data_IF_596025752705
#
_entry.id   IF_596025752705
#
_cell.length_a   1.000
_cell.length_b   1.000
_cell.length_c   1.000
_cell.angle_alpha   90.00
_cell.angle_beta   90.00
_cell.angle_gamma   90.00
#
_symmetry.space_group_name_H-M   'P 1'
#
loop_
_entity.id
_entity.type
_entity.pdbx_description
1 polymer ?
#
# COMPACT_ATOMS: atom_id res chain seq x y z
N UNK A 1 -1.70 -19.10 -0.65
CA UNK A 1 -2.05 -18.00 -0.20
C UNK A 1 -3.43 -18.14 1.47
N UNK A 2 -2.54 -18.15 2.50
CA UNK A 2 -3.96 -18.46 3.54
C UNK A 2 -3.98 -16.86 4.45
N UNK A 3 -4.82 -16.22 3.46
CA UNK A 3 -5.25 -14.55 4.03
C UNK A 3 -5.12 -14.33 5.43
N UNK A 4 -6.34 -15.68 6.00
CA UNK A 4 -7.13 -15.88 7.63
C UNK A 4 -5.72 -15.81 8.35
N UNK A 5 -4.98 -16.80 8.17
CA UNK A 5 -3.32 -16.66 9.22
C UNK A 5 -2.85 -15.75 8.99
N UNK A 6 -2.85 -14.53 7.77
CA UNK A 6 -2.16 -13.45 7.55
C UNK A 6 -0.67 -13.87 6.53
N UNK A 7 -1.04 -12.54 5.53
CA UNK A 7 0.38 -12.84 4.74
C UNK A 7 0.40 -11.12 4.60
N UNK A 8 2.00 -11.35 3.89
CA UNK A 8 2.40 -9.49 3.78
C UNK A 8 2.80 -9.64 2.07
N UNK A 9 1.70 -8.90 1.71
CA UNK A 9 1.66 -8.65 -0.33
C UNK A 9 2.81 -7.19 -0.55
N UNK A 10 3.00 -7.49 -0.89
CA UNK A 10 4.10 -5.97 -2.04
C UNK A 10 3.24 -5.64 -3.32
N UNK A 11 2.60 -4.74 -3.03
CA UNK A 11 1.43 -3.84 -4.37
C UNK A 11 2.07 -2.80 -5.06
N UNK A 12 2.39 -2.59 -6.16
CA UNK A 12 2.91 -1.50 -6.82
C UNK A 12 1.33 -0.74 -6.86
N UNK A 13 1.34 0.51 -5.96
CA UNK A 13 0.48 1.46 -5.82
C UNK A 13 0.46 2.41 -7.07
N UNK A 14 -0.91 2.35 -7.90
CA UNK A 14 -0.60 2.77 -9.30
C UNK A 14 -1.06 4.33 -9.19
N UNK A 15 -0.52 5.46 -10.27
CA UNK A 15 -0.74 7.05 -9.70
C UNK A 15 -2.38 7.19 -9.57
N UNK A 16 -2.74 8.19 -8.99
CA UNK A 16 -3.77 8.89 -8.32
C UNK A 16 -4.82 7.83 -7.56
N UNK A 17 -4.12 6.41 -6.75
CA UNK A 17 -4.74 5.97 -5.78
C UNK A 17 -4.59 5.97 -4.45
N UNK A 18 -5.38 6.49 -3.74
CA UNK A 18 -4.94 6.50 -2.37
C UNK A 18 -4.52 5.43 -1.77
N UNK A 19 -3.92 4.95 -0.50
CA UNK A 19 -3.54 3.56 0.11
C UNK A 19 -4.46 2.98 0.29
N UNK A 20 -5.95 3.57 0.94
CA UNK A 20 -6.87 2.97 1.41
C UNK A 20 -8.02 2.49 0.51
N UNK A 21 -7.97 3.33 -1.05
CA UNK A 21 -8.39 2.62 -2.08
C UNK A 21 -7.57 1.08 -2.60
N UNK A 22 -6.23 0.92 -2.35
CA UNK A 22 -5.53 -0.13 -2.42
C UNK A 22 -6.64 -1.56 -1.82
N UNK A 23 -6.47 -0.98 -0.19
CA UNK A 23 -6.53 -2.03 0.57
C UNK A 23 -7.98 -2.36 0.88
N UNK A 24 -8.80 -1.42 -0.07
CA UNK A 24 -10.43 -1.78 -0.59
C UNK A 24 -10.46 -2.94 -1.42
N UNK A 25 -9.88 -2.36 -2.48
CA UNK A 25 -9.91 -3.28 -3.70
C UNK A 25 -9.19 -4.68 -3.79
N UNK A 26 -8.02 -4.72 -2.58
CA UNK A 26 -7.19 -6.08 -2.35
C UNK A 26 -8.50 -6.95 -1.19
N UNK A 27 -9.30 -6.70 -0.42
CA UNK A 27 -10.21 -7.09 0.83
C UNK A 27 -11.22 -7.16 0.16
N UNK A 28 -11.60 -6.57 -0.72
CA UNK A 28 -12.85 -6.99 -1.99
C UNK A 28 -12.56 -8.21 -1.89
N UNK A 29 -11.28 -8.16 -3.23
CA UNK A 29 -11.11 -9.65 -4.02
C UNK A 29 -11.41 -11.33 -3.45
N UNK A 30 -10.54 -10.48 -2.16
CA UNK A 30 -9.95 -11.63 -0.90
C UNK A 30 -11.36 -11.92 -0.59
N UNK A 31 -12.33 -11.14 0.17
CA UNK A 31 -13.15 -11.34 0.26
C UNK A 31 -14.03 -12.56 -0.19
N UNK A 32 -14.69 -12.21 -1.29
CA UNK A 32 -14.80 -12.69 -3.06
C UNK A 32 -14.36 -13.93 -3.39
N UNK A 33 -13.08 -14.24 -3.47
CA UNK A 33 -12.38 -15.24 -3.33
C UNK A 33 -12.58 -16.51 -2.32
N UNK A 34 -12.64 -16.28 -0.97
CA UNK A 34 -12.69 -16.96 0.36
C UNK A 34 -14.31 -17.50 0.62
N UNK A 35 -15.42 -16.54 -0.44
CA UNK A 35 -16.46 -16.84 0.27
C UNK A 35 -16.61 -15.99 1.81
N UNK A 36 -16.04 -14.76 2.60
CA UNK A 36 -16.07 -14.77 3.29
C UNK A 36 -16.46 -12.93 3.25
N UNK A 37 -17.37 -12.87 4.41
CA UNK A 37 -17.95 -11.66 4.67
C UNK A 37 -16.77 -10.57 4.99
N UNK A 38 -16.35 -10.48 5.67
CA UNK A 38 -14.71 -9.67 6.36
C UNK A 38 -13.44 -10.55 6.52
N UNK A 39 -12.30 -9.72 6.28
CA UNK A 39 -10.80 -10.37 6.48
C UNK A 39 -9.83 -8.97 6.86
N UNK A 40 -9.49 -8.96 7.95
CA UNK A 40 -8.72 -7.96 8.62
C UNK A 40 -7.74 -7.86 7.40
N UNK A 41 -7.35 -6.47 6.88
CA UNK A 41 -6.43 -6.22 5.37
C UNK A 41 -6.05 -4.50 6.10
N UNK A 42 -4.68 -4.63 6.20
CA UNK A 42 -4.32 -3.31 6.18
C UNK A 42 -2.88 -2.88 5.76
N UNK A 43 -2.52 -1.75 5.67
CA UNK A 43 -0.72 -1.08 4.81
C UNK A 43 -0.07 -1.06 5.64
N UNK A 44 1.16 -1.28 5.38
CA UNK A 44 2.38 -0.37 6.35
C UNK A 44 3.06 0.76 5.93
N UNK A 45 2.48 1.77 6.04
CA UNK A 45 3.17 2.92 5.68
C UNK A 45 2.06 3.49 4.16
N UNK A 46 1.46 4.79 4.58
CA UNK A 46 0.74 5.54 3.26
C UNK A 46 1.79 6.07 2.68
N UNK A 47 1.09 5.75 1.01
CA UNK A 47 1.50 6.54 -0.03
C UNK A 47 0.60 7.54 -0.29
N UNK A 48 1.52 8.90 -0.86
CA UNK A 48 0.21 10.06 -1.67
C UNK A 48 -0.56 9.47 -2.81
N UNK A 49 -1.51 9.83 -3.28
CA UNK A 49 -2.42 9.83 -4.48
C UNK A 49 -1.58 9.78 -5.43
N UNK A 50 -0.37 11.03 -5.44
CA UNK A 50 0.23 11.27 -6.52
C UNK A 50 2.12 10.31 -6.68
N UNK A 51 2.05 9.90 -5.47
CA UNK A 51 3.11 8.75 -5.51
C UNK A 51 2.86 7.33 -6.29
N UNK A 52 3.91 6.88 -6.44
CA UNK A 52 3.47 5.45 -7.23
C UNK A 52 4.52 4.40 -6.59
N UNK A 53 4.47 3.07 -6.79
CA UNK A 53 5.61 2.32 -5.94
C UNK A 53 4.98 1.06 -4.92
N UNK A 54 5.77 0.41 -4.59
CA UNK A 54 5.55 -0.09 -3.28
C UNK A 54 4.95 -0.37 -1.88
N UNK A 55 4.02 -0.58 -1.99
CA UNK A 55 3.23 -0.53 -0.70
C UNK A 55 3.23 -2.05 -0.17
N UNK A 56 3.29 -2.26 0.99
CA UNK A 56 3.42 -3.13 2.21
C UNK A 56 1.64 -3.09 2.33
N UNK A 57 1.28 -4.28 2.38
CA UNK A 57 -0.33 -5.00 2.55
C UNK A 57 -0.44 -6.09 3.61
N UNK A 58 -0.48 -5.80 4.85
CA UNK A 58 -0.48 -6.99 5.55
C UNK A 58 -2.43 -7.47 5.69
N UNK A 59 -2.69 -9.31 6.06
CA UNK A 59 -3.85 -9.66 6.06
C UNK A 59 -3.82 -9.90 7.45
N UNK A 60 -4.91 -10.62 7.60
CA UNK A 60 -4.56 -11.82 8.91
C UNK A 60 -4.67 -11.32 9.87
N UNK A 61 -3.61 -12.36 10.71
CA UNK A 61 -2.89 -12.14 11.58
C UNK A 61 -1.39 -11.25 11.22
N UNK A 62 -1.10 -11.19 10.46
CA UNK A 62 -0.05 -10.15 9.68
C UNK A 62 0.07 -8.87 9.83
N UNK A 63 -1.23 -8.32 10.17
CA UNK A 63 -1.37 -6.95 10.34
C UNK A 63 -0.98 -6.70 11.64
N UNK A 64 -0.58 -7.45 13.09
CA UNK A 64 0.17 -7.12 13.94
C UNK A 64 1.43 -6.43 13.48
N UNK A 65 1.60 -7.16 12.38
CA UNK A 65 3.16 -6.84 12.30
C UNK A 65 3.72 -5.13 11.30
N UNK A 66 2.58 -4.57 11.18
CA UNK A 66 2.16 -3.46 10.36
C UNK A 66 3.26 -2.05 10.70
N UNK A 67 3.42 -2.29 12.47
CA UNK A 67 4.49 -1.13 13.07
C UNK A 67 5.62 -1.66 12.85
N UNK A 68 6.21 -2.97 12.71
CA UNK A 68 7.61 -3.17 12.18
C UNK A 68 7.49 -3.02 10.70
N UNK A 69 7.02 -3.02 10.25
CA UNK A 69 7.44 -2.58 8.79
C UNK A 69 7.25 -1.03 8.28
N UNK A 70 6.56 -0.27 9.17
CA UNK A 70 6.75 0.66 9.00
C UNK A 70 7.51 1.97 9.26
N UNK A 71 8.55 0.94 10.45
CA UNK A 71 10.10 2.06 10.60
C UNK A 71 10.86 1.26 9.92
N UNK A 72 10.66 0.31 9.13
CA UNK A 72 11.55 -0.38 8.00
C UNK A 72 11.96 1.56 7.06
N UNK A 73 13.47 1.71 6.86
CA UNK A 73 14.10 2.41 5.58
C UNK A 73 13.41 2.51 4.71
N UNK A 74 12.88 3.44 3.86
CA UNK A 74 12.37 3.36 2.52
C UNK A 74 12.80 4.28 1.19
N UNK A 75 13.32 4.02 0.30
CA UNK A 75 14.37 4.17 -1.13
C UNK A 75 12.94 4.54 -1.85
N UNK A 76 12.86 6.16 -2.53
CA UNK A 76 12.18 6.87 -3.59
C UNK A 76 12.93 7.19 -4.67
N UNK A 77 12.52 7.15 -5.41
CA UNK A 77 12.91 7.96 -7.00
C UNK A 77 12.02 9.20 -6.75
N UNK A 78 12.51 10.29 -6.89
CA UNK A 78 11.93 11.59 -6.89
C UNK A 78 12.54 12.15 -8.60
N UNK A 79 11.46 12.91 -9.00
CA UNK A 79 11.68 14.05 -10.39
C UNK A 79 11.42 15.39 -9.70
N UNK A 80 12.04 16.40 -9.67
CA UNK A 80 11.93 17.58 -8.82
C UNK A 80 11.65 18.40 -10.53
N UNK A 81 11.02 19.62 -10.41
CA UNK A 81 10.86 20.74 -11.56
C UNK A 81 10.69 22.01 -10.94
N UNK A 82 11.94 22.71 -11.01
CA UNK A 82 12.19 24.23 -10.35
C UNK A 82 11.34 24.97 -11.39
N UNK A 83 11.35 26.13 -10.28
CA UNK A 83 10.74 27.29 -11.29
C UNK A 83 9.21 27.23 -11.73
N UNK A 84 8.35 26.59 -11.23
CA UNK A 84 6.98 26.44 -11.36
C UNK A 84 6.56 27.15 -10.26
N UNK A 85 4.83 27.69 -10.25
CA UNK A 85 4.25 28.22 -9.22
C UNK A 85 4.28 27.00 -8.22
N UNK A 86 3.75 25.91 -8.29
CA UNK A 86 3.61 24.70 -7.48
C UNK A 86 5.09 23.92 -7.45
N UNK A 87 5.25 22.96 -6.67
CA UNK A 87 6.22 22.02 -6.90
C UNK A 87 5.49 20.83 -7.46
N UNK A 88 5.91 20.36 -8.59
CA UNK A 88 5.73 19.40 -9.40
C UNK A 88 6.70 18.42 -8.89
N UNK A 89 6.54 17.61 -8.99
CA UNK A 89 7.18 16.32 -7.96
C UNK A 89 6.89 14.74 -8.83
N UNK A 90 7.56 13.92 -9.16
CA UNK A 90 6.87 12.65 -9.08
C UNK A 90 7.27 11.70 -8.49
N UNK A 91 7.09 10.97 -7.62
CA UNK A 91 8.20 10.19 -6.24
C UNK A 91 7.45 8.81 -7.04
N UNK A 92 8.35 7.83 -6.50
CA UNK A 92 7.85 5.89 -7.07
C UNK A 92 8.93 5.76 -6.07
N UNK A 93 8.06 4.85 -4.81
CA UNK A 93 8.74 3.77 -3.81
C UNK A 93 9.38 3.00 -4.17
N UNK A 94 10.48 2.42 -4.12
CA UNK A 94 11.21 1.43 -4.42
C UNK A 94 10.88 0.20 -3.30
#
# INVERSE_FOLDING_TARGET
MNFKEGEVLYFDKPLKWTSFAVVNKIRYHICRKLGVKKIKVGHAGTLDPLATGVMIICTGKATKRIEEFQYHTKEYIATLHWGLPHLHSTWRRR
#
